data_IF_912575771471
#
_entry.id   IF_912575771471
#
_cell.length_a   1.000
_cell.length_b   1.000
_cell.length_c   1.000
_cell.angle_alpha   90.00
_cell.angle_beta   90.00
_cell.angle_gamma   90.00
#
_symmetry.space_group_name_H-M   'P 1'
#
loop_
_entity.id
_entity.type
_entity.pdbx_description
1 polymer ?
#
# COMPACT_ATOMS: atom_id res chain seq x y z
N UNK A 1 30.08 24.83 29.74
CA UNK A 1 29.93 23.46 29.09
C UNK A 1 29.07 23.36 28.29
N UNK A 2 29.08 23.11 27.06
CA UNK A 2 28.56 22.63 26.08
C UNK A 2 28.79 21.60 25.69
N UNK A 3 27.90 20.94 25.59
CA UNK A 3 27.18 20.50 24.27
C UNK A 3 25.92 18.98 24.08
N UNK A 4 24.68 19.16 23.67
CA UNK A 4 23.85 18.20 23.18
C UNK A 4 24.76 17.06 22.39
N UNK A 5 23.93 16.00 22.46
CA UNK A 5 24.55 14.14 21.98
C UNK A 5 23.68 14.87 20.34
N UNK A 6 23.98 15.16 19.02
CA UNK A 6 23.21 14.48 17.87
C UNK A 6 22.85 13.56 17.85
N UNK A 7 21.81 13.68 17.49
CA UNK A 7 21.23 12.04 16.91
C UNK A 7 21.47 12.27 15.35
N UNK A 8 22.28 11.28 15.07
CA UNK A 8 22.43 11.08 13.55
C UNK A 8 20.99 10.50 13.01
N UNK A 9 20.14 10.69 11.68
CA UNK A 9 19.75 10.50 11.11
C UNK A 9 20.49 9.29 10.43
N UNK A 10 20.09 7.73 11.01
CA UNK A 10 20.42 6.69 9.91
C UNK A 10 19.60 6.87 8.64
N UNK A 11 20.41 7.20 7.48
CA UNK A 11 19.73 7.25 5.95
C UNK A 11 19.64 5.64 5.27
N UNK A 12 19.01 5.55 5.82
CA UNK A 12 18.55 3.93 4.85
C UNK A 12 17.91 4.74 3.49
N UNK A 13 19.79 4.66 2.86
CA UNK A 13 19.43 4.60 1.16
C UNK A 13 19.45 3.27 0.63
N UNK A 14 18.02 2.85 0.47
CA UNK A 14 17.74 1.06 -0.34
C UNK A 14 17.42 1.44 -1.68
N UNK A 15 17.54 2.24 -2.90
CA UNK A 15 17.67 2.51 -4.37
C UNK A 15 17.92 1.45 -5.32
N UNK A 16 17.59 0.27 -5.26
CA UNK A 16 17.53 -0.70 -6.16
C UNK A 16 16.94 -0.61 -7.32
N UNK A 17 17.72 -0.02 -8.42
CA UNK A 17 17.32 0.59 -9.77
C UNK A 17 16.98 -0.77 -10.29
N UNK A 18 15.24 -0.55 -10.51
CA UNK A 18 15.03 -1.28 -11.54
C UNK A 18 14.03 -0.35 -13.06
N UNK A 19 14.87 -0.48 -14.22
CA UNK A 19 13.93 -0.18 -15.28
C UNK A 19 12.46 -1.06 -15.59
N UNK A 20 11.68 -0.69 -15.58
CA UNK A 20 10.38 -0.88 -15.85
C UNK A 20 9.58 -0.73 -16.83
N UNK A 21 9.22 -0.21 -17.74
CA UNK A 21 8.42 0.54 -18.20
C UNK A 21 7.18 0.35 -18.06
N UNK A 22 6.64 1.78 -17.35
CA UNK A 22 5.53 2.18 -16.95
C UNK A 22 4.45 2.30 -18.45
N UNK A 23 3.25 0.87 -18.38
CA UNK A 23 2.04 0.80 -19.19
C UNK A 23 1.56 0.81 -17.85
N UNK A 24 0.47 2.24 -17.42
CA UNK A 24 -0.11 1.91 -16.26
C UNK A 24 -1.37 0.81 -15.99
N UNK A 25 -1.46 0.64 -14.99
CA UNK A 25 -2.70 -0.29 -14.11
C UNK A 25 -4.03 0.20 -14.61
N UNK A 26 -4.26 -0.03 -16.15
CA UNK A 26 -5.74 -0.08 -16.27
C UNK A 26 -6.64 -1.47 -16.35
N UNK A 27 -6.31 -1.97 -15.70
CA UNK A 27 -6.74 -3.66 -15.25
C UNK A 27 -6.00 -4.00 -13.90
N UNK A 28 -6.70 -4.32 -13.23
CA UNK A 28 -5.70 -4.64 -11.32
C UNK A 28 -6.35 -6.35 -11.79
N UNK A 29 -5.36 -6.92 -12.32
CA UNK A 29 -6.03 -8.30 -12.21
C UNK A 29 -6.34 -8.93 -10.89
N UNK A 30 -6.71 -10.05 -10.48
CA UNK A 30 -7.28 -10.27 -9.22
C UNK A 30 -5.62 -10.60 -8.63
N UNK A 31 -5.17 -11.08 -9.13
CA UNK A 31 -3.59 -11.05 -8.32
C UNK A 31 -3.59 -10.04 -7.71
N UNK A 32 -3.29 -9.08 -8.49
CA UNK A 32 -2.79 -7.45 -8.01
C UNK A 32 -3.75 -7.18 -6.76
N UNK A 33 -5.55 -7.42 -7.06
CA UNK A 33 -6.40 -6.88 -6.04
C UNK A 33 -5.55 -7.72 -4.97
N UNK A 34 -5.00 -9.10 -4.68
CA UNK A 34 -5.04 -9.63 -3.16
C UNK A 34 -3.06 -9.41 -3.17
N UNK A 35 -2.38 -8.81 -3.66
CA UNK A 35 -1.47 -8.26 -3.54
C UNK A 35 -1.24 -6.91 -2.48
N UNK A 36 -2.60 -5.99 -3.15
CA UNK A 36 -2.40 -4.75 -2.75
C UNK A 36 -3.31 -4.93 -1.21
N UNK A 37 -4.12 -6.28 -1.27
CA UNK A 37 -4.76 -6.12 0.21
C UNK A 37 -4.09 -6.71 1.29
N UNK A 38 -3.23 -7.66 0.59
CA UNK A 38 -1.95 -8.26 1.33
C UNK A 38 -1.29 -6.74 2.08
N UNK A 39 -0.60 -6.17 1.80
CA UNK A 39 0.20 -4.84 1.55
C UNK A 39 -0.54 -3.71 2.92
N UNK A 40 -1.71 -3.21 2.33
CA UNK A 40 -2.38 -2.85 3.31
C UNK A 40 -3.11 -3.34 4.74
N UNK A 41 -3.09 -4.54 4.71
CA UNK A 41 -3.18 -5.42 6.01
C UNK A 41 -1.93 -5.28 7.01
N UNK A 42 -0.84 -5.53 5.90
CA UNK A 42 0.47 -5.64 6.92
C UNK A 42 0.71 -3.63 7.61
N UNK A 43 0.70 -2.92 6.61
CA UNK A 43 0.12 -1.54 6.85
C UNK A 43 -0.49 -1.24 7.99
N UNK A 44 -1.71 -1.82 8.33
CA UNK A 44 -3.02 -2.21 9.65
C UNK A 44 -2.56 -2.84 10.58
N UNK A 45 -1.69 -3.90 10.56
CA UNK A 45 -1.00 -4.40 11.68
C UNK A 45 0.02 -3.49 12.50
N UNK A 46 0.20 -2.39 12.25
CA UNK A 46 1.55 -1.80 12.75
C UNK A 46 0.50 -0.15 12.80
N UNK A 47 -0.59 0.16 12.18
CA UNK A 47 -1.22 1.51 12.50
C UNK A 47 -2.37 1.46 13.89
N UNK A 48 -2.94 2.36 14.02
CA UNK A 48 -3.84 2.90 15.19
C UNK A 48 -4.74 2.18 15.00
N UNK A 49 -5.36 1.50 16.00
CA UNK A 49 -6.28 0.34 16.25
C UNK A 49 -7.77 1.37 15.60
N UNK A 50 -7.97 2.39 15.64
CA UNK A 50 -9.03 2.86 15.04
C UNK A 50 -9.07 3.07 13.44
N UNK A 51 -7.70 3.26 13.10
CA UNK A 51 -7.36 3.55 11.95
C UNK A 51 -7.20 2.14 11.27
N UNK A 52 -6.48 1.61 11.50
CA UNK A 52 -6.46 -0.08 11.27
C UNK A 52 -8.03 -0.71 11.11
N UNK A 53 -9.08 -0.83 12.02
CA UNK A 53 -10.61 -1.21 12.09
C UNK A 53 -10.84 -0.30 10.36
N UNK A 54 -10.60 0.37 10.35
CA UNK A 54 -11.61 1.44 9.12
C UNK A 54 -10.59 1.01 7.76
N UNK A 55 -9.51 0.69 8.00
CA UNK A 55 -8.33 0.33 6.95
C UNK A 55 -9.02 -0.82 6.20
N UNK A 56 -9.10 -1.95 7.08
CA UNK A 56 -9.75 -3.99 7.13
C UNK A 56 -11.07 -3.74 7.04
N UNK A 57 -12.21 -3.02 7.15
CA UNK A 57 -13.31 -2.58 6.93
C UNK A 57 -13.22 -2.74 4.86
N UNK A 58 -12.62 -1.38 4.57
CA UNK A 58 -12.54 -1.28 3.03
C UNK A 58 -11.86 -2.58 2.56
N UNK A 59 -10.68 -3.02 2.84
CA UNK A 59 -10.15 -4.36 2.62
C UNK A 59 -10.79 -4.89 2.07
N UNK A 60 -11.32 -5.29 3.06
CA UNK A 60 -12.58 -6.71 2.94
C UNK A 60 -13.92 -6.33 1.73
N UNK A 61 -14.20 -4.93 1.86
CA UNK A 61 -14.84 -4.47 0.92
C UNK A 61 -14.25 -4.76 -0.99
N UNK A 62 -13.30 -4.25 -0.81
CA UNK A 62 -12.37 -3.82 -2.05
C UNK A 62 -11.76 -5.42 -2.57
N UNK A 63 -11.72 -6.57 -1.77
CA UNK A 63 -11.51 -7.92 -2.29
C UNK A 63 -12.56 -8.58 -2.41
N UNK A 64 -14.30 -8.16 -1.95
CA UNK A 64 -15.21 -8.97 -2.54
C UNK A 64 -15.56 -8.06 -4.05
N UNK A 65 -15.56 -6.83 -4.28
CA UNK A 65 -15.29 -6.55 -5.65
C UNK A 65 -14.36 -6.59 -6.60
N UNK A 66 -12.99 -7.69 -6.29
CA UNK A 66 -12.25 -7.98 -7.29
C UNK A 66 -12.95 -9.53 -7.20
N UNK A 67 -13.22 -9.89 -6.15
CA UNK A 67 -13.73 -11.08 -6.76
C UNK A 67 -15.44 -11.50 -7.70
N UNK A 68 -15.92 -9.94 -7.46
CA UNK A 68 -16.89 -10.01 -8.70
C UNK A 68 -16.52 -9.57 -9.85
N UNK A 69 -14.97 -9.19 -10.06
CA UNK A 69 -14.83 -9.11 -11.67
C UNK A 69 -14.84 -6.84 -11.66
N UNK A 70 -15.09 -6.45 -10.59
CA UNK A 70 -15.28 -4.61 -10.24
C UNK A 70 -13.86 -4.21 -9.64
N UNK A 71 -13.11 -4.42 -10.53
CA UNK A 71 -11.33 -3.81 -10.25
C UNK A 71 -11.13 -2.17 -10.00
N UNK A 72 -11.84 -1.68 -10.83
CA UNK A 72 -12.08 -0.38 -10.30
C UNK A 72 -12.57 0.08 -9.28
N UNK A 73 -13.88 0.16 -9.08
CA UNK A 73 -14.82 -0.17 -7.56
C UNK A 73 -13.57 -0.76 -6.38
N UNK A 74 -12.63 -1.73 -6.39
CA UNK A 74 -12.18 -2.41 -5.66
C UNK A 74 -10.69 -1.05 -5.22
N UNK A 75 -10.51 -0.80 -6.35
CA UNK A 75 -9.43 0.03 -5.96
C UNK A 75 -9.22 1.10 -5.83
N UNK A 76 -11.09 1.58 -5.59
CA UNK A 76 -11.56 2.73 -4.78
C UNK A 76 -11.56 2.97 -3.69
N UNK A 77 -11.74 1.17 -3.26
CA UNK A 77 -11.80 0.90 -1.51
C UNK A 77 -10.40 0.65 -1.20
N UNK A 78 -9.49 -0.05 -1.48
CA UNK A 78 -8.33 0.40 -1.63
C UNK A 78 -7.71 1.05 -1.19
N UNK A 79 -7.89 1.86 -1.66
CA UNK A 79 -7.23 3.83 -1.60
C UNK A 79 -8.06 4.38 -0.57
N UNK A 80 -9.40 4.34 -0.47
CA UNK A 80 -9.94 4.95 0.89
C UNK A 80 -9.04 3.82 2.16
N UNK A 81 -8.87 2.51 2.32
CA UNK A 81 -8.03 2.39 3.39
C UNK A 81 -6.51 2.62 3.30
N UNK A 82 -5.76 3.18 2.28
CA UNK A 82 -4.48 3.53 2.10
C UNK A 82 -4.70 4.76 3.29
N UNK A 83 -5.56 5.59 2.53
CA UNK A 83 -5.80 6.73 3.27
C UNK A 83 -5.83 6.69 4.66
N UNK A 84 -7.07 6.28 4.97
CA UNK A 84 -7.18 6.27 6.43
C UNK A 84 -5.45 5.09 7.30
N UNK A 85 -4.94 4.61 6.82
CA UNK A 85 -3.57 4.05 7.30
C UNK A 85 -2.41 5.56 6.94
N UNK A 86 -2.95 6.57 6.49
CA UNK A 86 -1.86 7.72 6.27
C UNK A 86 -0.65 7.38 5.11
N UNK A 87 -1.52 6.20 4.35
CA UNK A 87 -0.42 6.23 3.52
C UNK A 87 -0.77 6.26 1.93
N UNK A 88 0.04 7.43 1.31
CA UNK A 88 0.18 8.29 0.17
C UNK A 88 -0.33 7.63 -0.98
N UNK A 89 -1.00 8.30 -1.98
CA UNK A 89 -1.26 7.22 -2.90
C UNK A 89 -0.40 6.97 -4.09
N UNK A 90 0.44 8.11 -4.28
CA UNK A 90 1.96 7.38 -4.51
C UNK A 90 2.80 6.41 -4.05
N UNK A 91 2.88 6.34 -2.35
CA UNK A 91 3.12 5.34 -1.80
C UNK A 91 2.96 3.90 -2.32
N UNK A 92 1.20 3.94 -2.53
CA UNK A 92 0.23 2.65 -2.63
C UNK A 92 0.74 2.12 -3.91
N UNK A 93 0.56 3.11 -4.84
CA UNK A 93 1.04 2.93 -6.42
C UNK A 93 2.26 2.38 -6.42
N UNK A 94 3.52 2.90 -5.49
CA UNK A 94 5.08 2.54 -5.64
C UNK A 94 4.73 1.14 -5.05
N UNK A 95 3.92 0.78 -3.94
CA UNK A 95 3.71 -0.44 -3.34
C UNK A 95 3.33 -1.82 -3.59
N UNK A 96 1.84 -1.12 -4.89
CA UNK A 96 1.21 -2.25 -5.85
C UNK A 96 2.06 -2.31 -6.68
N UNK A 97 2.70 -1.42 -7.39
CA UNK A 97 4.09 -1.92 -8.44
C UNK A 97 5.36 -2.99 -7.90
N UNK A 98 5.09 -3.20 -6.35
CA UNK A 98 6.23 -4.28 -6.11
C UNK A 98 5.56 -5.50 -6.12
N UNK A 99 4.80 -6.44 -6.68
CA UNK A 99 4.16 -7.55 -6.78
C UNK A 99 5.61 -8.34 -7.62
N UNK A 100 6.07 -9.54 -6.78
CA UNK A 100 7.15 -10.14 -7.41
C UNK A 100 6.03 -11.20 -8.42
N UNK A 101 7.11 -11.48 -9.60
CA UNK A 101 6.72 -12.21 -10.38
C UNK A 101 7.61 -13.20 -9.67
N UNK A 102 7.19 -14.56 -9.79
CA UNK A 102 7.83 -15.95 -9.14
C UNK A 102 6.55 -16.65 -10.51
#
# INVERSE_FOLDING_TARGET
MLTRPIAAPIAFAVSLAFLGTATSPAVASTAECAATAAQLRSAAATAEPAKARKAIANIRTGEALCAADNAFEAGRKFRVAATALGIDKDQLAAATSATPAN
#
